data_IF_186177841781
#
_entry.id   IF_186177841781
#
_cell.length_a   1.000
_cell.length_b   1.000
_cell.length_c   1.000
_cell.angle_alpha   90.00
_cell.angle_beta   90.00
_cell.angle_gamma   90.00
#
_symmetry.space_group_name_H-M   'P 1'
#
loop_
_entity.id
_entity.type
_entity.pdbx_description
1 polymer ?
#
# COMPACT_ATOMS: atom_id res chain seq x y z
N UNK A 1 -0.60 -41.82 -0.54
CA UNK A 1 0.16 -40.31 -0.76
C UNK A 1 0.62 -40.54 -2.01
N UNK A 2 -0.42 -39.02 -2.54
CA UNK A 2 -0.12 -38.73 -4.02
C UNK A 2 0.17 -37.49 -4.18
N UNK A 3 1.74 -37.71 -4.24
CA UNK A 3 2.83 -36.73 -4.20
C UNK A 3 2.59 -35.49 -5.26
N UNK A 4 1.61 -35.07 -5.55
CA UNK A 4 0.83 -34.16 -6.86
C UNK A 4 2.54 -33.04 -6.90
N UNK A 5 3.52 -33.34 -7.07
CA UNK A 5 4.61 -31.55 -6.93
C UNK A 5 4.37 -31.20 -7.67
N UNK A 6 4.06 -29.57 -7.65
CA UNK A 6 3.30 -28.64 -8.50
C UNK A 6 3.66 -29.02 -10.00
N UNK A 7 3.26 -28.29 -10.90
CA UNK A 7 3.73 -28.09 -12.06
C UNK A 7 4.82 -27.15 -12.29
N UNK A 8 6.10 -27.58 -12.89
CA UNK A 8 7.20 -26.23 -12.95
C UNK A 8 6.70 -25.00 -13.59
N UNK A 9 5.39 -24.83 -14.26
CA UNK A 9 5.12 -23.38 -14.20
C UNK A 9 4.63 -23.21 -13.11
N UNK A 10 3.76 -23.76 -12.00
CA UNK A 10 3.13 -23.54 -10.66
C UNK A 10 4.49 -22.40 -9.26
N UNK A 11 5.56 -24.00 -9.76
CA UNK A 11 6.76 -23.01 -8.93
C UNK A 11 7.35 -21.95 -9.23
N UNK A 12 7.51 -21.71 -10.96
CA UNK A 12 7.99 -20.72 -11.63
C UNK A 12 6.81 -19.55 -10.77
N UNK A 13 5.71 -19.59 -11.38
CA UNK A 13 5.10 -18.53 -10.69
C UNK A 13 5.15 -18.46 -9.49
N UNK A 14 4.96 -19.07 -8.08
CA UNK A 14 5.20 -18.98 -6.72
C UNK A 14 6.61 -18.21 -6.87
N UNK A 15 7.16 -18.76 -7.46
CA UNK A 15 8.99 -17.97 -6.71
C UNK A 15 8.93 -16.91 -7.86
N UNK A 16 8.43 -15.92 -8.54
CA UNK A 16 8.37 -14.86 -9.34
C UNK A 16 7.60 -14.05 -8.09
N UNK A 17 6.20 -14.68 -7.94
CA UNK A 17 5.66 -14.19 -6.94
C UNK A 17 5.87 -13.55 -5.10
N UNK A 18 7.11 -14.56 -4.62
CA UNK A 18 7.91 -14.07 -3.70
C UNK A 18 8.74 -13.17 -3.99
N UNK A 19 9.10 -13.00 -4.94
CA UNK A 19 10.30 -11.93 -5.32
C UNK A 19 9.42 -10.44 -5.45
N UNK A 20 8.26 -10.51 -5.99
CA UNK A 20 7.67 -9.39 -5.85
C UNK A 20 7.02 -8.81 -4.51
N UNK A 21 6.24 -9.84 -3.89
CA UNK A 21 5.75 -9.53 -2.40
C UNK A 21 6.85 -8.74 -1.21
N UNK A 22 8.27 -9.85 -1.54
CA UNK A 22 8.90 -9.24 -0.99
C UNK A 22 9.47 -7.74 -0.85
N UNK A 23 9.70 -7.14 -2.64
CA UNK A 23 10.13 -6.30 -3.07
C UNK A 23 8.80 -5.24 -2.26
N UNK A 24 7.77 -5.19 -2.78
CA UNK A 24 6.24 -4.66 -2.49
C UNK A 24 6.49 -4.35 -0.72
N UNK A 25 6.92 -5.34 -0.10
CA UNK A 25 6.77 -5.22 1.45
C UNK A 25 7.89 -4.23 2.19
N UNK A 26 9.23 -4.59 1.73
CA UNK A 26 9.98 -3.77 1.98
C UNK A 26 9.86 -1.95 1.49
N UNK A 27 9.21 -1.78 0.40
CA UNK A 27 8.61 -0.46 -0.35
C UNK A 27 7.47 -0.20 0.70
N UNK A 28 6.71 -1.09 1.19
CA UNK A 28 5.44 -0.47 1.71
C UNK A 28 6.15 0.20 3.60
N UNK A 29 7.24 -0.49 3.72
CA UNK A 29 7.53 -0.66 5.08
C UNK A 29 8.73 0.77 5.30
N UNK A 30 9.35 1.54 4.13
CA UNK A 30 9.65 2.29 3.77
C UNK A 30 9.42 3.66 3.49
N UNK A 31 7.95 3.49 3.12
CA UNK A 31 6.99 4.85 2.79
C UNK A 31 6.14 4.99 3.90
N UNK A 32 5.55 4.02 4.94
CA UNK A 32 4.97 3.95 5.74
C UNK A 32 5.88 4.87 7.13
N UNK A 33 6.91 4.42 7.36
CA UNK A 33 8.03 5.10 7.72
C UNK A 33 8.29 6.99 7.58
N UNK A 34 8.31 6.67 6.00
CA UNK A 34 8.49 8.06 5.80
C UNK A 34 7.56 9.31 6.24
N UNK A 35 6.19 8.48 5.86
CA UNK A 35 4.75 8.90 6.60
C UNK A 35 4.86 9.10 8.17
N UNK A 36 5.22 8.28 8.75
CA UNK A 36 5.64 8.92 10.53
C UNK A 36 6.52 9.45 10.55
N UNK A 37 7.16 10.19 9.68
CA UNK A 37 7.70 11.49 10.35
C UNK A 37 6.79 12.66 10.48
N UNK A 38 5.60 12.88 10.41
CA UNK A 38 4.46 13.89 10.97
C UNK A 38 3.37 12.90 11.65
N UNK A 39 3.10 13.69 12.52
CA UNK A 39 1.97 12.94 13.92
C UNK A 39 1.17 12.78 13.28
N UNK A 40 0.16 13.83 12.14
CA UNK A 40 -0.93 13.35 11.27
C UNK A 40 -0.68 12.25 10.20
N UNK A 41 0.55 11.87 9.76
CA UNK A 41 0.81 11.06 8.88
C UNK A 41 0.70 9.31 9.32
N UNK A 42 1.60 9.70 10.82
CA UNK A 42 1.32 8.38 11.48
C UNK A 42 0.23 7.39 11.15
N UNK A 43 -1.02 8.43 11.12
CA UNK A 43 -2.14 7.66 11.33
C UNK A 43 -2.76 6.85 10.61
N UNK A 44 -1.90 7.05 9.13
CA UNK A 44 -1.80 6.17 7.78
C UNK A 44 -0.58 5.65 7.41
N UNK A 45 0.72 6.21 8.10
CA UNK A 45 1.81 5.25 8.04
C UNK A 45 1.95 3.82 8.85
N UNK A 46 1.42 3.86 10.00
CA UNK A 46 1.52 2.70 10.76
C UNK A 46 0.72 1.34 10.05
N UNK A 47 -0.59 1.52 9.77
CA UNK A 47 -1.04 0.36 8.73
C UNK A 47 -0.76 0.36 7.71
N UNK A 48 0.29 1.48 6.87
CA UNK A 48 0.91 0.66 5.58
C UNK A 48 2.35 0.07 5.84
N UNK A 49 2.85 -0.29 7.37
CA UNK A 49 3.40 -0.94 7.52
C UNK A 49 3.32 -2.19 8.02
N UNK A 50 2.44 -1.94 8.95
CA UNK A 50 1.35 -3.56 8.98
C UNK A 50 1.03 -4.14 7.79
N UNK A 51 0.78 -3.55 6.66
CA UNK A 51 0.67 -4.09 5.24
C UNK A 51 1.42 -4.72 4.67
N UNK A 52 2.58 -4.25 4.99
CA UNK A 52 3.83 -4.63 3.96
C UNK A 52 4.53 -5.57 5.09
N UNK A 53 4.60 -5.37 6.14
CA UNK A 53 4.76 -7.02 7.16
C UNK A 53 4.42 -8.10 7.11
N UNK A 54 3.24 -8.26 6.75
CA UNK A 54 1.47 -9.44 6.27
C UNK A 54 2.39 -9.65 4.97
N UNK A 55 2.31 -8.72 3.84
CA UNK A 55 2.89 -9.27 2.49
C UNK A 55 4.51 -10.04 2.51
N UNK A 56 5.15 -9.66 3.16
CA UNK A 56 6.44 -10.19 3.05
C UNK A 56 6.03 -11.92 4.13
N UNK A 57 5.35 -11.57 5.40
CA UNK A 57 5.16 -13.30 5.82
C UNK A 57 4.33 -13.98 5.28
N UNK A 58 3.30 -13.91 3.76
CA UNK A 58 2.91 -14.40 3.00
C UNK A 58 4.10 -15.05 1.80
N UNK A 59 4.87 -14.33 1.24
CA UNK A 59 5.65 -14.22 0.81
C UNK A 59 7.05 -15.50 1.42
N UNK A 60 7.19 -15.44 2.61
CA UNK A 60 7.87 -16.60 3.70
C UNK A 60 6.87 -17.88 3.63
N UNK A 61 5.76 -17.99 3.61
CA UNK A 61 5.18 -19.14 4.03
C UNK A 61 4.76 -19.64 2.76
N UNK A 62 4.83 -18.93 1.01
CA UNK A 62 4.79 -19.25 0.04
C UNK A 62 6.50 -19.82 -0.25
N UNK A 63 7.57 -19.78 0.12
CA UNK A 63 9.04 -19.91 0.18
C UNK A 63 8.87 -21.50 0.69
N UNK A 64 8.33 -21.26 2.25
CA UNK A 64 7.86 -22.88 2.80
C UNK A 64 7.14 -23.81 2.26
N UNK A 65 6.16 -23.12 1.51
CA UNK A 65 5.78 -24.08 0.50
C UNK A 65 6.68 -24.84 -0.44
N UNK A 66 7.52 -24.19 -1.06
CA UNK A 66 7.75 -24.55 -2.28
C UNK A 66 9.02 -25.38 -1.68
N UNK A 67 9.88 -25.16 -0.77
CA UNK A 67 10.61 -26.31 -0.07
C UNK A 67 9.97 -27.65 0.82
N UNK A 68 9.20 -27.44 1.09
CA UNK A 68 8.40 -28.41 1.80
C UNK A 68 7.22 -29.40 1.18
N UNK A 69 6.90 -28.75 0.68
CA UNK A 69 5.51 -28.91 -0.52
C UNK A 69 4.11 -29.22 0.51
N UNK A 70 4.03 -28.64 1.68
CA UNK A 70 3.48 -28.70 2.76
C UNK A 70 2.03 -27.57 2.73
N UNK A 71 1.04 -28.32 2.03
CA UNK A 71 -0.51 -27.74 1.88
C UNK A 71 -0.48 -26.38 3.25
N UNK A 72 -0.62 -26.93 4.75
CA UNK A 72 -0.54 -25.87 5.37
C UNK A 72 0.08 -24.36 5.53
N UNK A 73 1.24 -25.13 4.88
CA UNK A 73 2.20 -23.40 4.60
C UNK A 73 1.11 -22.54 3.36
N UNK A 74 0.96 -23.29 2.60
CA UNK A 74 0.34 -22.52 1.44
C UNK A 74 -0.94 -21.94 1.96
N UNK A 75 -1.74 -22.81 2.51
CA UNK A 75 -3.16 -22.10 3.77
C UNK A 75 -2.86 -20.77 3.97
N UNK A 76 -1.79 -20.92 4.73
CA UNK A 76 -1.33 -19.85 5.50
C UNK A 76 -0.88 -18.57 4.83
N UNK A 77 0.28 -18.65 3.26
CA UNK A 77 0.24 -17.63 2.84
C UNK A 77 -0.84 -17.46 2.24
N UNK A 78 -1.69 -17.83 1.13
CA UNK A 78 -3.05 -16.77 1.32
C UNK A 78 -3.83 -16.50 2.33
N UNK A 79 -3.82 -16.56 3.36
CA UNK A 79 -4.47 -16.30 4.69
C UNK A 79 -3.54 -14.62 4.78
N UNK A 80 -2.40 -14.44 4.95
CA UNK A 80 -1.65 -13.76 4.61
C UNK A 80 -1.65 -12.84 3.92
N UNK A 81 -1.55 -13.37 2.92
CA UNK A 81 -2.34 -12.49 1.36
C UNK A 81 -3.51 -11.47 1.47
N UNK A 82 -4.46 -12.38 1.49
CA UNK A 82 -5.89 -11.87 1.65
C UNK A 82 -5.98 -10.64 2.83
N UNK A 83 -5.45 -11.03 4.14
CA UNK A 83 -4.92 -9.80 5.16
C UNK A 83 -4.60 -9.09 4.62
N UNK A 84 -3.16 -8.37 3.86
CA UNK A 84 -2.73 -7.65 3.39
C UNK A 84 -3.70 -6.95 2.26
N UNK A 85 -4.53 -7.77 1.50
CA UNK A 85 -5.61 -6.91 0.93
C UNK A 85 -6.71 -6.45 1.18
N UNK A 86 -6.75 -6.76 1.97
CA UNK A 86 -8.03 -6.32 3.30
C UNK A 86 -7.30 -5.01 3.84
N UNK A 87 -6.15 -4.43 4.52
CA UNK A 87 -5.78 -4.06 4.80
C UNK A 87 -5.51 -2.44 3.20
N UNK A 88 -5.30 -3.02 2.29
CA UNK A 88 -5.36 -2.01 1.22
C UNK A 88 -6.34 -1.35 0.57
N UNK A 89 -7.26 -2.66 0.80
CA UNK A 89 -8.80 -2.13 0.22
C UNK A 89 -9.24 -0.79 1.48
N UNK A 90 -8.68 -0.56 2.79
CA UNK A 90 -9.37 0.10 3.57
C UNK A 90 -8.29 1.28 3.20
N UNK A 91 -7.51 1.25 2.78
CA UNK A 91 -6.05 2.29 2.74
C UNK A 91 -6.99 2.82 1.83
N UNK A 92 -6.82 2.40 0.34
CA UNK A 92 -7.14 2.95 -0.80
C UNK A 92 -8.76 3.93 -0.40
N UNK A 93 -9.71 3.37 0.38
CA UNK A 93 -10.83 4.57 0.57
C UNK A 93 -10.12 5.69 1.17
N UNK A 94 -9.55 5.25 1.93
CA UNK A 94 -9.06 6.65 2.79
C UNK A 94 -8.42 7.71 2.35
N UNK A 95 -7.39 7.07 1.30
CA UNK A 95 -6.53 7.84 0.54
C UNK A 95 -7.80 8.53 -0.59
N UNK A 96 -8.51 7.79 -1.71
CA UNK A 96 -9.37 8.53 -2.28
C UNK A 96 -10.22 9.80 -1.37
N UNK A 97 -10.59 9.20 -0.51
CA UNK A 97 -11.69 10.25 0.48
C UNK A 97 -11.01 11.70 0.57
N UNK A 98 -9.29 11.82 1.02
CA UNK A 98 -8.47 12.98 0.78
C UNK A 98 -8.47 13.33 0.03
N UNK A 99 -8.20 12.32 -1.60
CA UNK A 99 -7.95 13.45 -2.84
C UNK A 99 -9.03 13.87 -2.86
N UNK A 100 -10.16 13.66 -2.64
CA UNK A 100 -11.27 14.34 -3.28
C UNK A 100 -11.19 15.95 -2.54
N UNK A 101 -10.91 15.92 -1.27
CA UNK A 101 -11.32 16.90 -0.18
C UNK A 101 -9.63 17.85 -0.75
N UNK A 102 -8.68 17.36 -1.23
CA UNK A 102 -7.56 18.16 -1.43
C UNK A 102 -7.78 18.59 -2.75
N UNK A 103 -8.75 18.20 -3.83
CA UNK A 103 -8.66 19.10 -4.91
C UNK A 103 -9.55 20.30 -4.34
N UNK A 104 -10.39 19.80 -3.96
CA UNK A 104 -11.82 20.84 -3.29
C UNK A 104 -11.17 22.08 -2.62
N UNK A 105 -10.23 22.01 -1.87
CA UNK A 105 -8.84 22.71 -0.98
C UNK A 105 -8.21 23.62 -2.14
N UNK A 106 -7.65 22.63 -3.41
CA UNK A 106 -7.04 23.37 -4.12
C UNK A 106 -7.97 25.05 -4.76
N UNK A 107 -9.33 24.15 -5.22
CA UNK A 107 -9.70 24.66 -6.12
C UNK A 107 -9.99 26.18 -5.29
N UNK A 108 -10.52 26.03 -4.21
CA UNK A 108 -10.93 26.81 -3.13
C UNK A 108 -10.36 28.34 -3.01
N UNK A 109 -8.91 27.31 -2.89
CA UNK A 109 -7.52 28.39 -2.14
C UNK A 109 -6.87 29.03 -3.83
N UNK A 110 -7.25 28.47 -5.06
CA UNK A 110 -6.82 29.06 -6.21
C UNK A 110 -8.09 30.45 -5.86
N UNK A 111 -9.33 30.04 -5.97
CA UNK A 111 -10.34 31.41 -6.40
C UNK A 111 -10.21 32.23 -5.15
N UNK A 112 -9.88 32.45 -3.90
CA UNK A 112 -9.49 33.01 -2.67
C UNK A 112 -8.38 33.83 -3.40
N UNK A 113 -7.39 33.43 -3.71
CA UNK A 113 -6.61 33.89 -4.11
C UNK A 113 -5.91 34.72 -5.17
N UNK A 114 -7.11 34.63 -6.38
CA UNK A 114 -7.29 35.31 -7.55
C UNK A 114 -7.85 36.59 -7.16
N UNK A 115 -9.19 36.52 -6.36
CA UNK A 115 -10.13 37.93 -5.51
C UNK A 115 -8.88 38.46 -4.87
N UNK A 116 -8.09 38.41 -4.22
CA UNK A 116 -6.97 39.32 -3.31
C UNK A 116 -6.20 39.70 -4.40
N UNK A 117 -5.42 38.59 -5.68
CA UNK A 117 -4.82 39.35 -6.18
C UNK A 117 -5.37 40.82 -7.16
N UNK A 118 -6.83 40.41 -7.57
CA UNK A 118 -7.40 41.74 -8.13
C UNK A 118 -7.84 42.45 -7.44
N UNK A 119 -8.00 42.61 -6.54
CA UNK A 119 -8.49 43.61 -4.89
C UNK A 119 -7.21 44.56 -5.04
N UNK A 120 -6.23 44.01 -4.95
CA UNK A 120 -4.89 44.91 -5.13
C UNK A 120 -4.69 45.87 -6.49
N UNK A 121 -4.48 45.10 -7.34
CA UNK A 121 -4.58 46.04 -8.55
C UNK A 121 -5.48 47.34 -8.74
N UNK A 122 -6.47 47.53 -8.20
CA UNK A 122 -7.37 48.02 -8.47
C UNK A 122 -7.38 49.40 -7.04
N UNK A 123 -5.82 49.02 -6.06
CA UNK A 123 -5.52 49.81 -5.68
C UNK A 123 -4.67 51.05 -6.02
N UNK A 124 -4.04 50.46 -6.49
CA UNK A 124 -2.72 50.88 -6.93
C UNK A 124 -2.94 51.78 -8.45
N UNK A 125 -4.23 51.74 -8.88
CA UNK A 125 -4.52 52.59 -10.34
C UNK A 125 -5.32 53.77 -10.03
N UNK A 126 -5.59 54.72 -8.62
CA UNK A 126 -6.28 55.64 -8.07
C UNK A 126 -5.02 56.33 -7.66
#
# INVERSE_FOLDING_TARGET
>A
MNNTTPSSMFHFTISKMIGDMNFVGIFYIITGALYCLSIIGAVVGIPIIISGLRVRESANQFQAYLTTNDTMALEQAIERQSRFFFIQKVLMIITLVLFVLYIIAIIVFIGVFMTYFEGNNFEYSV
#
